data_IF_393980078969
#
_entry.id   IF_393980078969
#
_cell.length_a   1.000
_cell.length_b   1.000
_cell.length_c   1.000
_cell.angle_alpha   90.00
_cell.angle_beta   90.00
_cell.angle_gamma   90.00
#
_symmetry.space_group_name_H-M   'P 1'
#
loop_
_entity.id
_entity.type
_entity.pdbx_description
1 polymer ?
#
# COMPACT_ATOMS: atom_id res chain seq x y z
N UNK A 1 16.79 1.99 2.84
CA UNK A 1 15.47 1.21 2.33
C UNK A 1 14.62 0.97 3.03
N UNK A 2 13.41 0.90 2.50
CA UNK A 2 11.69 0.77 3.40
C UNK A 2 11.99 -0.29 4.07
N UNK A 3 10.79 -0.72 4.92
CA UNK A 3 10.62 -2.26 5.46
C UNK A 3 9.38 -2.36 5.36
N UNK A 4 9.12 -3.53 4.57
CA UNK A 4 8.13 -4.29 4.16
C UNK A 4 7.73 -5.37 5.18
N UNK A 5 7.08 -5.85 6.07
CA UNK A 5 6.66 -7.33 6.79
C UNK A 5 5.25 -7.56 6.28
N UNK A 6 5.22 -9.02 5.97
CA UNK A 6 3.97 -9.43 6.00
C UNK A 6 3.67 -10.66 6.77
N UNK A 7 2.29 -10.29 7.56
CA UNK A 7 2.24 -11.25 8.36
C UNK A 7 1.07 -12.43 8.05
N UNK A 8 1.06 -13.50 7.92
CA UNK A 8 0.08 -14.42 7.50
C UNK A 8 -0.85 -14.55 8.28
N UNK A 9 -2.28 -15.21 7.93
CA UNK A 9 -3.34 -15.35 8.53
C UNK A 9 -3.24 -16.26 9.43
N UNK A 10 -4.01 -16.11 11.05
CA UNK A 10 -3.71 -16.69 12.02
C UNK A 10 -2.21 -16.77 12.89
N UNK A 11 -1.53 -15.98 12.43
CA UNK A 11 -0.24 -15.41 12.83
C UNK A 11 -0.20 -14.47 13.65
N UNK A 12 0.56 -13.93 14.39
CA UNK A 12 0.94 -12.65 15.38
C UNK A 12 2.35 -11.85 14.90
N UNK A 13 2.18 -10.75 14.14
CA UNK A 13 3.10 -9.38 13.87
C UNK A 13 3.75 -9.18 15.50
N UNK A 14 4.72 -9.17 16.25
CA UNK A 14 5.46 -8.79 17.64
C UNK A 14 4.82 -7.21 17.58
N UNK A 15 4.80 -6.35 18.66
CA UNK A 15 4.39 -4.81 18.68
C UNK A 15 6.10 -4.51 18.54
N UNK A 16 7.30 -5.24 19.17
CA UNK A 16 8.41 -5.06 19.42
C UNK A 16 8.99 -4.57 18.25
N UNK A 17 8.51 -5.88 16.74
CA UNK A 17 9.32 -5.53 15.59
C UNK A 17 8.44 -4.43 14.70
N UNK A 18 7.35 -4.03 14.85
CA UNK A 18 6.89 -2.84 14.05
C UNK A 18 7.16 -1.83 14.85
N UNK A 19 7.75 -1.68 16.35
CA UNK A 19 8.40 -0.71 16.45
C UNK A 19 9.73 0.00 16.27
N UNK A 20 10.46 -1.88 15.48
CA UNK A 20 11.62 -1.49 15.47
C UNK A 20 11.83 -1.18 13.96
N UNK A 21 10.89 -1.47 13.11
CA UNK A 21 10.37 -1.46 12.11
C UNK A 21 10.57 -0.09 11.98
N UNK A 22 9.21 1.01 12.59
CA UNK A 22 9.23 2.58 12.42
C UNK A 22 10.43 2.96 13.02
N UNK A 23 11.07 2.68 14.21
CA UNK A 23 12.10 3.44 14.63
C UNK A 23 13.26 3.41 13.36
N UNK A 24 13.27 2.58 12.96
CA UNK A 24 14.40 2.20 11.49
C UNK A 24 13.97 3.29 10.12
N UNK A 25 12.87 3.27 10.34
CA UNK A 25 11.99 4.14 8.80
C UNK A 25 10.96 4.79 9.75
N UNK A 26 10.89 6.07 9.73
CA UNK A 26 9.92 7.32 10.34
C UNK A 26 9.50 7.62 9.91
N UNK A 27 9.96 7.69 8.70
CA UNK A 27 8.79 8.66 7.42
C UNK A 27 7.44 8.52 7.21
N UNK A 28 7.02 7.66 7.81
CA UNK A 28 5.67 7.34 7.98
C UNK A 28 5.46 5.76 7.78
N UNK A 29 4.52 5.58 7.58
CA UNK A 29 3.60 3.82 7.63
C UNK A 29 2.48 3.89 7.05
N UNK A 30 1.96 2.16 6.80
CA UNK A 30 0.94 2.16 6.40
C UNK A 30 0.88 0.56 6.54
N UNK A 31 -0.62 0.17 6.75
CA UNK A 31 -1.02 -1.57 6.23
C UNK A 31 -2.02 -1.75 5.30
N UNK A 32 -2.19 -2.89 5.09
CA UNK A 32 -3.64 -3.21 4.27
C UNK A 32 -3.54 -4.96 4.24
N UNK A 33 -5.18 -5.12 4.47
CA UNK A 33 -5.12 -6.52 4.30
C UNK A 33 -6.70 -6.38 3.70
N UNK A 34 -7.17 -7.91 3.08
CA UNK A 34 -8.46 -8.11 2.53
C UNK A 34 -9.24 -8.69 3.03
N UNK A 35 -10.56 -8.89 3.36
CA UNK A 35 -11.55 -9.00 4.17
C UNK A 35 -12.84 -8.91 3.08
N UNK A 36 -13.25 -10.16 3.14
CA UNK A 36 -15.13 -10.04 2.34
C UNK A 36 -14.22 -9.67 1.10
N UNK A 37 -14.29 -10.26 -0.06
CA UNK A 37 -13.67 -9.90 -0.87
C UNK A 37 -12.97 -8.77 -1.16
N UNK A 38 -12.86 -7.61 -0.22
CA UNK A 38 -12.38 -6.05 -0.42
C UNK A 38 -11.06 -6.03 -0.07
N UNK A 39 -10.44 -5.43 -0.23
CA UNK A 39 -9.04 -4.40 -0.01
C UNK A 39 -9.09 -3.68 0.51
N UNK A 40 -8.71 -3.38 2.12
CA UNK A 40 -9.20 -2.16 2.78
C UNK A 40 -7.49 -1.70 3.46
N UNK A 41 -7.02 -0.43 2.79
CA UNK A 41 -5.74 0.12 2.76
C UNK A 41 -6.39 1.09 4.47
N UNK A 42 -4.67 1.63 4.74
CA UNK A 42 -5.22 2.38 5.97
C UNK A 42 -2.86 2.68 6.04
N UNK A 43 -2.98 4.08 5.98
CA UNK A 43 -1.83 4.42 6.16
C UNK A 43 -1.85 6.00 6.37
N UNK A 44 -0.66 6.53 6.58
CA UNK A 44 -0.52 7.93 6.76
C UNK A 44 -0.06 8.10 8.38
N UNK A 45 0.36 7.18 8.79
CA UNK A 45 0.58 6.87 10.50
C UNK A 45 2.15 7.51 10.46
N UNK A 46 2.73 8.86 11.26
CA UNK A 46 3.86 9.70 11.30
C UNK A 46 4.06 9.07 13.00
N UNK A 47 3.39 8.27 13.52
CA UNK A 47 3.78 7.62 14.94
C UNK A 47 3.02 5.92 14.88
N UNK A 48 4.56 5.66 15.52
CA UNK A 48 4.12 3.77 16.19
C UNK A 48 2.76 3.81 16.53
N UNK A 49 2.64 4.14 17.50
CA UNK A 49 1.36 4.29 18.62
C UNK A 49 -0.12 4.18 17.75
N UNK A 50 0.45 5.32 17.05
CA UNK A 50 -1.17 5.16 16.10
C UNK A 50 -1.11 4.05 14.99
N UNK A 51 0.13 3.87 14.42
CA UNK A 51 -0.33 2.38 13.95
C UNK A 51 -0.17 0.94 14.61
N UNK A 52 0.38 0.96 15.94
CA UNK A 52 0.08 0.13 16.49
C UNK A 52 -1.72 -0.29 17.33
N UNK A 53 -2.36 1.47 17.58
CA UNK A 53 -3.44 1.47 17.81
C UNK A 53 -4.33 1.32 16.93
N UNK A 54 -4.16 1.06 15.24
CA UNK A 54 -4.86 0.52 14.54
C UNK A 54 -4.87 -1.10 13.77
N UNK A 55 -2.98 -1.27 14.12
CA UNK A 55 -2.82 -2.74 13.86
C UNK A 55 -3.91 -4.09 14.67
N UNK A 56 -3.94 -3.43 15.57
CA UNK A 56 -4.68 -4.30 16.84
C UNK A 56 -5.97 -4.57 16.74
N UNK A 57 -6.95 -3.67 15.88
CA UNK A 57 -8.04 -3.48 15.84
C UNK A 57 -8.30 -4.75 14.03
N UNK A 58 -7.20 -5.24 13.35
CA UNK A 58 -7.34 -6.06 12.94
C UNK A 58 -7.33 -7.72 13.39
N UNK A 59 -8.57 -8.44 12.97
CA UNK A 59 -8.18 -10.13 14.00
C UNK A 59 -7.10 -10.35 13.12
N UNK A 60 -6.79 -11.28 14.12
CA UNK A 60 -5.42 -12.14 13.87
C UNK A 60 -5.77 -13.16 12.43
N UNK A 61 -7.03 -13.88 12.28
CA UNK A 61 -7.47 -14.59 11.28
C UNK A 61 -6.84 -13.76 9.65
N UNK A 62 -6.69 -12.68 9.90
CA UNK A 62 -6.34 -12.19 8.50
C UNK A 62 -4.90 -12.13 8.24
N UNK A 63 -4.74 -11.88 7.05
CA UNK A 63 -3.18 -11.43 6.40
C UNK A 63 -3.01 -10.05 6.11
N UNK A 64 -2.15 -9.68 6.86
CA UNK A 64 -1.29 -7.91 6.77
C UNK A 64 -0.20 -8.09 6.07
N UNK A 65 -0.03 -6.94 5.40
CA UNK A 65 1.01 -6.57 4.94
C UNK A 65 1.24 -5.24 5.18
N UNK A 66 2.28 -5.28 6.11
CA UNK A 66 2.59 -3.40 6.87
C UNK A 66 3.88 -3.10 6.12
N UNK A 67 3.89 -1.80 5.67
CA UNK A 67 5.46 -0.93 5.31
C UNK A 67 5.39 0.47 6.50
N UNK A 68 6.77 0.04 6.19
CA UNK A 68 7.56 1.79 6.75
C UNK A 68 8.27 1.93 6.08
N UNK A 69 8.10 3.60 6.15
CA UNK A 69 9.41 4.31 4.84
C UNK A 69 10.36 4.86 5.35
N UNK A 70 11.40 4.83 5.00
CA UNK A 70 12.44 6.11 4.59
C UNK A 70 12.33 6.85 3.31
N UNK A 71 12.11 8.16 3.17
CA UNK A 71 11.53 9.18 2.30
C UNK A 71 12.75 8.91 1.36
N UNK A 72 12.78 8.68 -0.50
CA UNK A 72 13.70 9.28 -0.91
C UNK A 72 13.26 10.01 -1.98
N UNK A 73 11.87 10.17 -1.88
CA UNK A 73 11.26 10.57 -3.33
C UNK A 73 10.07 10.85 -2.93
N UNK A 74 9.50 12.85 -3.30
CA UNK A 74 8.13 13.26 -2.58
C UNK A 74 8.44 13.47 -1.43
N UNK A 75 7.36 14.76 -0.76
CA UNK A 75 7.51 14.82 0.26
C UNK A 75 7.05 13.68 1.16
N UNK A 76 7.64 13.77 2.82
CA UNK A 76 7.42 13.50 3.98
C UNK A 76 6.00 13.56 5.05
N UNK A 77 5.03 13.11 4.19
CA UNK A 77 3.83 13.49 4.72
C UNK A 77 2.74 12.20 4.62
N UNK A 78 1.74 12.29 5.15
CA UNK A 78 1.01 11.04 5.17
C UNK A 78 0.60 10.50 4.15
N UNK A 79 0.08 11.26 2.93
CA UNK A 79 -0.20 10.85 1.64
C UNK A 79 0.39 10.18 0.98
N UNK A 80 1.69 10.41 1.02
CA UNK A 80 3.24 9.78 0.51
C UNK A 80 3.74 8.39 1.43
N UNK A 81 2.81 7.74 2.00
CA UNK A 81 3.05 6.51 2.60
C UNK A 81 2.38 5.51 2.00
N UNK A 82 3.24 4.14 1.69
CA UNK A 82 2.46 3.02 1.33
C UNK A 82 1.56 2.43 2.61
N UNK A 83 0.69 1.61 1.49
CA UNK A 83 0.38 0.65 0.61
C UNK A 83 -0.36 1.79 -0.48
N UNK A 84 -0.28 1.73 -1.81
CA UNK A 84 -0.62 2.49 -2.83
C UNK A 84 -1.58 1.75 -3.64
N UNK A 85 -3.14 2.62 -3.86
CA UNK A 85 -3.62 1.78 -5.10
C UNK A 85 -3.40 1.91 -5.73
N UNK A 86 -3.34 0.41 -6.85
CA UNK A 86 -3.42 0.56 -8.36
C UNK A 86 -4.38 1.40 -9.21
N UNK A 87 -4.40 2.45 -9.46
CA UNK A 87 -5.24 3.91 -10.35
C UNK A 87 -4.81 4.39 -11.30
N UNK A 88 -5.72 5.05 -11.94
CA UNK A 88 -5.09 5.90 -12.86
C UNK A 88 -5.60 7.36 -12.34
N UNK A 89 -6.13 7.43 -11.09
CA UNK A 89 -6.20 8.85 -10.52
C UNK A 89 -5.54 8.96 -9.86
N UNK A 90 -4.01 10.09 -9.31
CA UNK A 90 -3.04 10.36 -8.53
C UNK A 90 -3.73 10.63 -7.39
N UNK A 91 -4.82 11.57 -7.37
CA UNK A 91 -5.40 11.64 -5.99
C UNK A 91 -6.05 10.63 -4.98
N UNK A 92 -6.15 9.44 -5.74
CA UNK A 92 -7.08 8.23 -4.46
C UNK A 92 -5.60 7.69 -4.19
N UNK A 93 -4.13 7.93 -4.94
CA UNK A 93 -2.83 6.86 -3.83
C UNK A 93 -2.52 8.41 -2.83
N UNK A 94 -2.82 9.35 -2.74
CA UNK A 94 -2.50 10.31 -1.39
C UNK A 94 -4.13 10.43 -0.42
N UNK A 95 -5.09 9.25 -0.55
CA UNK A 95 -6.08 9.08 0.39
C UNK A 95 -5.06 8.18 1.41
N UNK A 96 -5.56 8.19 2.76
CA UNK A 96 -5.15 8.05 3.91
C UNK A 96 -5.84 6.53 4.33
N UNK A 97 -6.91 6.46 4.17
CA UNK A 97 -7.84 5.11 4.30
C UNK A 97 -8.61 5.10 3.25
N UNK A 98 -8.64 3.95 2.40
CA UNK A 98 -9.36 3.08 1.39
C UNK A 98 -9.96 2.25 1.37
N UNK A 99 -10.91 1.70 0.89
CA UNK A 99 -11.27 0.33 0.38
C UNK A 99 -11.50 0.06 -1.02
N UNK A 100 -10.89 -1.10 -1.53
CA UNK A 100 -11.03 -1.42 -2.94
C UNK A 100 -12.05 -2.82 -3.46
N UNK A 101 -12.97 -2.23 -3.73
CA UNK A 101 -14.09 -3.43 -4.05
C UNK A 101 -13.72 -4.26 -5.36
N UNK A 102 -12.75 -4.13 -6.37
CA UNK A 102 -12.44 -4.54 -7.41
C UNK A 102 -11.19 -3.98 -7.91
N UNK A 103 -9.61 -4.47 -7.47
CA UNK A 103 -8.88 -3.99 -7.95
C UNK A 103 -7.53 -4.48 -6.95
N UNK A 104 -6.44 -3.74 -7.09
CA UNK A 104 -5.26 -4.28 -6.35
C UNK A 104 -4.51 -2.58 -5.81
N UNK A 105 -3.47 -3.18 -4.50
CA UNK A 105 -2.69 -2.24 -3.84
C UNK A 105 -1.71 -2.66 -4.30
N UNK A 106 -0.33 -2.11 -3.99
CA UNK A 106 1.14 -2.54 -3.23
C UNK A 106 2.04 -1.37 -3.00
N UNK A 107 3.07 -2.40 -2.13
CA UNK A 107 4.00 -1.64 -1.23
C UNK A 107 5.74 -2.19 -2.47
N UNK A 108 6.28 -1.32 -1.79
CA UNK A 108 7.72 -1.14 -2.89
C UNK A 108 8.46 -0.85 -1.94
N UNK A 109 10.01 -1.37 -2.26
CA UNK A 109 11.13 -0.74 -1.10
C UNK A 109 11.84 -0.94 -2.06
N UNK A 110 12.25 0.51 -2.59
CA UNK A 110 13.55 0.78 -3.56
C UNK A 110 13.18 2.11 -4.00
N UNK A 111 14.05 2.48 -5.28
CA UNK A 111 13.70 3.69 -6.25
C UNK A 111 13.12 2.93 -7.45
N UNK A 112 12.02 4.02 -7.94
CA UNK A 112 11.82 3.01 -9.54
C UNK A 112 12.26 4.77 -10.57
N UNK A 113 13.37 4.69 -11.08
CA UNK A 113 13.83 5.32 -12.01
C UNK A 113 12.72 5.78 -13.32
N UNK A 114 13.20 7.30 -13.10
CA UNK A 114 12.09 8.02 -14.28
C UNK A 114 10.72 7.77 -13.88
N UNK A 115 10.35 7.14 -13.04
CA UNK A 115 8.70 7.51 -12.68
C UNK A 115 8.71 8.65 -11.96
N UNK A 116 7.71 9.61 -12.74
CA UNK A 116 7.38 11.50 -12.53
C UNK A 116 6.10 11.29 -12.91
N UNK A 117 5.33 12.14 -12.08
CA UNK A 117 3.62 12.59 -12.56
C UNK A 117 4.04 13.90 -11.66
N UNK A 118 2.85 14.97 -12.40
CA UNK A 118 2.81 16.71 -11.95
C UNK A 118 2.49 16.23 -10.68
N UNK A 119 3.50 17.31 -9.41
CA UNK A 119 2.76 17.03 -8.05
C UNK A 119 3.65 16.69 -7.06
N UNK A 120 3.49 16.80 -6.18
CA UNK A 120 4.17 16.13 -4.87
C UNK A 120 3.19 14.82 -4.61
N UNK A 121 4.30 13.82 -5.47
CA UNK A 121 4.18 12.50 -5.73
C UNK A 121 5.22 11.83 -5.86
N UNK A 122 5.68 10.33 -5.22
CA UNK A 122 7.14 9.71 -4.92
C UNK A 122 7.21 8.67 -6.91
N UNK A 123 8.26 8.25 -6.68
CA UNK A 123 8.27 7.65 -7.58
C UNK A 123 7.14 6.13 -7.53
N UNK A 124 7.05 5.44 -6.50
CA UNK A 124 5.69 4.06 -6.38
C UNK A 124 3.83 4.84 -6.69
N UNK A 125 3.77 6.26 -6.77
CA UNK A 125 2.73 6.48 -6.87
C UNK A 125 2.81 7.00 -8.54
N UNK A 126 3.41 7.30 -9.30
CA UNK A 126 3.47 7.18 -10.59
C UNK A 126 3.95 6.23 -11.40
N UNK A 127 4.63 5.03 -10.77
CA UNK A 127 4.56 3.33 -10.62
C UNK A 127 3.16 3.27 -10.70
N UNK A 128 2.39 3.62 -9.71
CA UNK A 128 0.82 2.75 -9.93
C UNK A 128 0.23 3.37 -11.13
N UNK A 129 0.12 4.72 -11.72
CA UNK A 129 -0.75 5.64 -12.32
C UNK A 129 -0.66 5.06 -13.50
N UNK A 130 1.12 5.34 -13.80
CA UNK A 130 1.36 5.16 -15.29
C UNK A 130 1.73 3.74 -15.93
N UNK A 131 1.71 3.02 -14.69
CA UNK A 131 2.12 1.76 -15.03
C UNK A 131 1.08 0.63 -14.96
N UNK A 132 1.07 0.57 -13.66
CA UNK A 132 0.55 -0.52 -13.10
C UNK A 132 -1.12 -0.85 -13.35
N UNK A 133 -1.73 0.61 -13.36
CA UNK A 133 -3.21 0.72 -13.81
C UNK A 133 -3.43 0.42 -15.20
N UNK A 134 -2.75 0.82 -16.05
CA UNK A 134 -2.96 0.32 -17.74
C UNK A 134 -2.94 -1.14 -17.54
N UNK A 135 -2.10 -1.45 -17.34
CA UNK A 135 -1.55 -2.98 -16.34
C UNK A 135 -2.88 -4.07 -16.36
N UNK A 136 -3.54 -3.47 -15.08
CA UNK A 136 -4.46 -3.76 -14.56
C UNK A 136 -5.62 -4.10 -15.36
N UNK A 137 -6.00 -3.14 -16.47
CA UNK A 137 -7.18 -3.11 -17.14
C UNK A 137 -6.69 -3.60 -18.04
N UNK A 138 -5.65 -3.77 -18.81
CA UNK A 138 -5.48 -4.96 -19.82
C UNK A 138 -5.90 -6.55 -19.33
N UNK A 139 -5.66 -7.37 -18.36
CA UNK A 139 -5.66 -7.92 -17.81
C UNK A 139 -6.97 -8.79 -17.26
N UNK A 140 -7.48 -7.41 -16.73
CA UNK A 140 -9.73 -7.36 -16.89
C UNK A 140 -10.17 -7.54 -18.20
N UNK A 141 -9.68 -6.65 -19.09
CA UNK A 141 -10.04 -7.47 -20.50
C UNK A 141 -9.95 -8.30 -21.39
N UNK A 142 -8.69 -9.15 -20.92
CA UNK A 142 -8.37 -10.11 -21.66
C UNK A 142 -9.20 -11.52 -20.68
N UNK A 143 -9.16 -11.55 -19.21
CA UNK A 143 -10.83 -12.56 -18.69
C UNK A 143 -11.77 -12.24 -19.49
N UNK A 144 -12.06 -11.13 -19.49
CA UNK A 144 -13.44 -10.82 -19.93
C UNK A 144 -13.46 -11.63 -21.26
N UNK A 145 -12.84 -11.45 -22.12
CA UNK A 145 -12.56 -12.13 -23.62
C UNK A 145 -12.77 -13.61 -23.52
N UNK A 146 -12.14 -14.18 -22.73
CA UNK A 146 -12.27 -15.18 -22.66
C UNK A 146 -13.49 -16.39 -21.68
N UNK A 147 -14.69 -15.56 -21.25
CA UNK A 147 -15.84 -16.01 -20.89
C UNK A 147 -16.52 -15.76 -22.02
N UNK A 148 -16.25 -15.15 -23.62
CA UNK A 148 -17.37 -15.35 -24.47
C UNK A 148 -17.25 -16.62 -25.24
N UNK A 149 -16.19 -17.54 -25.26
CA UNK A 149 -16.49 -18.94 -26.00
C UNK A 149 -16.57 -20.12 -25.51
N UNK A 150 -17.32 -19.75 -24.52
CA UNK A 150 -17.83 -20.97 -23.96
C UNK A 150 -19.27 -20.95 -23.76
#
# INVERSE_FOLDING_TARGET
MCVIAYKPANETLPDDIVKTMFKNNPDGAGFMFAYEGKLYIHKGYMTVDALLNDLHKVPTSLAIVVHTRIGTSGSKCAGNTHPYPVTDIPALTKKTSLVIHDGYAFVHNGVLSNMRIDGDYNDSQAFAVKFLAPLSKLAQSENLGLQSDV
#
